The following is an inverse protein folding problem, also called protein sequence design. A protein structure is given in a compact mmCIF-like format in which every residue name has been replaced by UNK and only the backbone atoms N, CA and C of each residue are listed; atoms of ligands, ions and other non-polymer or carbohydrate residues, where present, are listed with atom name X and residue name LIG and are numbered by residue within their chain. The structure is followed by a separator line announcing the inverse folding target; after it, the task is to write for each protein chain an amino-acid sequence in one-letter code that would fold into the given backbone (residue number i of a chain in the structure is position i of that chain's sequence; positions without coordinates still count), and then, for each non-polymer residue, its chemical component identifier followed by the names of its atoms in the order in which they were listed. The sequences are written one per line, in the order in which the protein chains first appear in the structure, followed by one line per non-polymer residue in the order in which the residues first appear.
data_IF_957316840121
#
_entry.id   IF_957316840121
#
_cell.length_a   1.000
_cell.length_b   1.000
_cell.length_c   1.000
_cell.angle_alpha   90.00
_cell.angle_beta   90.00
_cell.angle_gamma   90.00
#
_symmetry.space_group_name_H-M   'P 1'
#
loop_
_entity.id
_entity.type
_entity.pdbx_description
1 polymer ?
#
# COMPACT_ATOMS: atom_id res chain seq x y z
N UNK A 1 -8.04 4.35 14.68
CA UNK A 1 -7.56 4.23 13.44
C UNK A 1 -7.93 2.55 13.10
N UNK A 2 -8.63 2.61 12.29
CA UNK A 2 -9.15 1.21 11.29
C UNK A 2 -7.90 1.21 10.41
N UNK A 3 -6.62 -0.07 10.80
CA UNK A 3 -5.98 -0.56 9.91
C UNK A 3 -6.83 -1.70 9.61
N UNK A 4 -7.65 -1.21 8.22
CA UNK A 4 -8.28 -3.01 7.97
C UNK A 4 -6.53 -3.45 7.70
N UNK A 5 -6.66 -4.82 8.04
CA UNK A 5 -5.56 -5.27 7.93
C UNK A 5 -4.70 -6.02 6.57
N UNK A 6 -3.76 -5.64 5.84
CA UNK A 6 -4.20 -5.64 4.91
C UNK A 6 -4.46 -7.09 4.44
N UNK A 7 -4.22 -8.32 5.31
CA UNK A 7 -5.01 -9.57 5.18
C UNK A 7 -6.43 -9.69 4.20
N UNK A 8 -6.98 -8.84 5.11
CA UNK A 8 -8.16 -8.77 4.54
C UNK A 8 -8.44 -7.89 3.57
N UNK A 9 -7.53 -7.08 3.06
CA UNK A 9 -7.79 -6.70 1.22
C UNK A 9 -7.60 -7.49 0.66
N UNK A 10 -6.32 -8.26 0.84
CA UNK A 10 -5.83 -9.38 -0.30
C UNK A 10 -7.03 -10.49 -0.04
N UNK A 11 -8.08 -10.72 0.67
CA UNK A 11 -9.16 -11.60 0.82
C UNK A 11 -10.12 -11.08 0.27
N UNK A 12 -10.71 -9.68 0.40
CA UNK A 12 -11.34 -9.28 -0.67
C UNK A 12 -11.41 -9.37 -2.01
N UNK A 13 -9.77 -8.95 -2.23
CA UNK A 13 -9.68 -8.79 -3.33
C UNK A 13 -9.39 -10.17 -4.34
N UNK A 14 -9.33 -11.65 -3.32
CA UNK A 14 -9.36 -12.67 -4.31
C UNK A 14 -10.49 -12.91 -4.04
N UNK A 15 -11.77 -13.04 -3.49
CA UNK A 15 -13.11 -12.98 -3.42
C UNK A 15 -13.74 -12.49 -4.67
N UNK A 16 -13.09 -11.16 -4.70
CA UNK A 16 -13.50 -10.34 -6.03
C UNK A 16 -13.20 -11.26 -7.46
N UNK A 17 -11.87 -11.65 -7.55
CA UNK A 17 -11.07 -11.76 -8.38
C UNK A 17 -11.80 -13.14 -8.69
N UNK A 18 -12.51 -14.35 -7.87
CA UNK A 18 -13.09 -15.18 -7.96
C UNK A 18 -14.61 -14.80 -9.08
N UNK A 19 -15.22 -13.94 -8.75
CA UNK A 19 -16.60 -13.62 -9.20
C UNK A 19 -16.36 -13.63 -11.22
N UNK A 20 -17.62 -14.00 -11.23
CA UNK A 20 -17.96 -13.61 -13.17
C UNK A 20 -18.74 -12.24 -12.98
N UNK A 21 -17.79 -11.19 -13.48
CA UNK A 21 -18.27 -10.13 -13.61
C UNK A 21 -19.38 -9.73 -14.74
N UNK A 22 -20.71 -9.49 -14.66
CA UNK A 22 -21.31 -8.80 -15.51
C UNK A 22 -20.83 -7.76 -15.67
N UNK A 23 -21.29 -6.82 -17.09
CA UNK A 23 -21.53 -5.47 -17.46
C UNK A 23 -21.38 -4.63 -16.25
N UNK A 24 -23.04 -4.39 -15.78
CA UNK A 24 -23.22 -3.86 -14.20
C UNK A 24 -22.37 -3.89 -13.17
N UNK A 25 -21.86 -5.53 -12.62
CA UNK A 25 -20.84 -5.66 -12.22
C UNK A 25 -19.60 -5.13 -11.82
N UNK A 26 -19.41 -4.94 -13.19
CA UNK A 26 -17.88 -4.32 -13.51
C UNK A 26 -18.39 -2.14 -13.53
N UNK A 27 -19.39 -2.04 -14.02
CA UNK A 27 -19.69 -0.39 -13.60
C UNK A 27 -19.70 -0.34 -12.24
N UNK A 28 -20.18 -1.63 -11.53
CA UNK A 28 -20.45 -0.96 -9.61
C UNK A 28 -18.71 -0.98 -9.43
N UNK A 29 -17.87 -1.85 -9.27
CA UNK A 29 -16.52 -2.26 -9.14
C UNK A 29 -16.01 -0.79 -9.21
N UNK A 30 -15.99 -0.41 -10.80
CA UNK A 30 -14.94 1.02 -11.11
C UNK A 30 -15.67 1.99 -10.33
N UNK A 31 -17.19 1.84 -10.36
CA UNK A 31 -17.74 3.07 -9.42
C UNK A 31 -17.42 3.31 -8.35
N UNK A 32 -17.57 2.23 -7.65
CA UNK A 32 -16.79 1.82 -6.24
C UNK A 32 -15.22 2.34 -5.88
N UNK A 33 -14.67 3.06 -6.75
CA UNK A 33 -13.24 2.89 -6.58
C UNK A 33 -12.72 3.27 -5.54
N UNK A 34 -12.81 4.26 -5.02
CA UNK A 34 -13.14 5.18 -3.74
C UNK A 34 -12.89 4.56 -2.53
N UNK A 35 -13.52 3.35 -2.75
CA UNK A 35 -13.39 2.14 -1.36
C UNK A 35 -12.44 1.54 -1.21
N UNK A 36 -11.60 1.20 -2.21
CA UNK A 36 -10.59 0.46 -2.15
C UNK A 36 -9.43 0.71 -2.82
N UNK A 37 -9.54 2.06 -3.18
CA UNK A 37 -8.03 2.69 -3.67
C UNK A 37 -7.06 2.59 -2.80
N UNK A 38 -7.33 3.01 -1.31
CA UNK A 38 -6.19 2.35 -0.34
C UNK A 38 -4.92 1.63 -0.59
N UNK A 39 -6.28 0.22 -0.82
CA UNK A 39 -5.52 -1.08 -1.07
C UNK A 39 -4.42 -1.55 -1.71
N UNK A 40 -4.90 -0.81 -3.05
CA UNK A 40 -4.15 -0.91 -4.18
C UNK A 40 -2.48 -0.38 -3.99
N UNK A 41 -1.69 0.06 -3.22
CA UNK A 41 -0.47 0.05 -2.55
C UNK A 41 0.26 -1.32 -2.67
N UNK A 42 -0.83 -2.56 -2.49
CA UNK A 42 -0.10 -3.68 -2.23
C UNK A 42 -0.25 -4.99 -3.50
N UNK A 43 0.77 -5.19 -3.40
CA UNK A 43 1.34 -6.14 -5.02
C UNK A 43 -0.07 -6.95 -5.19
N UNK A 44 -0.16 -8.28 -4.15
CA UNK A 44 -1.13 -9.12 -4.10
C UNK A 44 -2.47 -8.68 -4.84
N UNK A 45 -2.87 -7.71 -3.83
CA UNK A 45 -4.14 -7.16 -4.50
C UNK A 45 -4.71 -6.47 -5.68
N UNK A 46 -3.23 -5.82 -6.35
CA UNK A 46 -2.73 -5.39 -7.87
C UNK A 46 -2.97 -6.29 -8.61
N UNK A 47 -2.63 -7.70 -8.55
CA UNK A 47 -2.27 -9.19 -8.95
C UNK A 47 -4.12 -9.86 -9.54
N UNK A 48 -5.22 -9.10 -8.15
CA UNK A 48 -6.13 -9.85 -7.78
C UNK A 48 -7.09 -8.95 -9.45
N UNK A 49 -6.75 -7.86 -8.68
CA UNK A 49 -7.62 -6.86 -9.79
C UNK A 49 -7.49 -7.10 -11.41
N UNK A 50 -5.87 -7.05 -11.63
CA UNK A 50 -5.38 -7.77 -13.21
C UNK A 50 -6.03 -8.82 -13.70
N UNK A 51 -6.52 -9.48 -12.57
CA UNK A 51 -6.51 -11.14 -12.92
C UNK A 51 -8.70 -10.55 -13.54
N UNK A 52 -9.07 -9.72 -12.64
CA UNK A 52 -10.18 -9.61 -12.89
C UNK A 52 -10.60 -8.90 -14.47
N UNK A 53 -9.32 -7.88 -14.31
CA UNK A 53 -9.27 -7.25 -15.54
C UNK A 53 -8.97 -8.20 -16.80
N UNK A 54 -8.67 -8.97 -17.15
CA UNK A 54 -7.79 -10.06 -17.29
C UNK A 54 -9.42 -10.96 -18.27
N UNK A 55 -10.40 -11.54 -17.44
CA UNK A 55 -11.53 -12.46 -17.25
C UNK A 55 -12.03 -11.24 -17.87
N UNK A 56 -12.61 -9.75 -17.74
CA UNK A 56 -13.42 -9.48 -18.85
C UNK A 56 -13.25 -8.80 -19.80
N UNK A 57 -11.42 -8.28 -19.81
CA UNK A 57 -11.41 -8.62 -21.42
C UNK A 57 -11.35 -10.06 -22.08
N UNK A 58 -11.60 -10.75 -22.16
CA UNK A 58 -12.21 -12.09 -22.54
C UNK A 58 -13.14 -12.33 -23.28
N UNK A 59 -14.18 -11.73 -22.17
CA UNK A 59 -15.79 -12.13 -22.58
C UNK A 59 -16.46 -10.22 -23.02
N UNK A 60 -15.35 -9.27 -23.32
CA UNK A 60 -15.86 -8.11 -23.72
C UNK A 60 -16.68 -7.95 -25.00
N UNK A 61 -17.50 -7.24 -25.29
CA UNK A 61 -17.55 -6.48 -26.61
C UNK A 61 -16.86 -5.07 -26.60
N UNK A 62 -16.55 -4.84 -28.01
CA UNK A 62 -15.94 -3.60 -28.47
C UNK A 62 -16.41 -2.67 -27.55
N UNK A 63 -17.46 -2.27 -27.28
CA UNK A 63 -17.91 -1.35 -26.95
C UNK A 63 -17.60 -0.95 -25.47
N UNK A 64 -17.42 -2.02 -24.59
CA UNK A 64 -17.03 -2.55 -23.16
C UNK A 64 -15.68 -2.64 -23.33
N UNK A 65 -15.06 -2.46 -24.10
CA UNK A 65 -13.64 -2.58 -23.62
C UNK A 65 -12.70 -1.78 -23.60
N UNK A 66 -12.96 -0.52 -24.37
CA UNK A 66 -12.25 1.04 -23.86
C UNK A 66 -12.18 0.64 -22.51
N UNK A 67 -13.92 0.63 -21.65
CA UNK A 67 -13.65 1.02 -20.18
C UNK A 67 -12.93 0.03 -19.60
N UNK A 68 -12.59 -0.95 -19.74
CA UNK A 68 -12.23 -1.72 -18.94
C UNK A 68 -10.89 -1.52 -19.61
N UNK A 69 -9.93 -0.93 -20.37
CA UNK A 69 -8.67 -0.45 -20.58
C UNK A 69 -8.55 0.93 -19.89
N UNK A 70 -9.69 1.70 -20.10
CA UNK A 70 -9.50 3.10 -18.81
C UNK A 70 -9.35 2.31 -17.28
N UNK A 71 -10.34 1.46 -17.18
CA UNK A 71 -9.91 1.15 -15.55
C UNK A 71 -8.79 0.59 -14.86
N UNK A 72 -8.13 -0.57 -16.55
CA UNK A 72 -6.69 -0.98 -16.27
C UNK A 72 -5.80 0.38 -15.85
N UNK A 73 -5.84 1.09 -17.20
CA UNK A 73 -4.67 2.40 -16.84
C UNK A 73 -4.93 2.72 -15.47
N UNK A 74 -6.33 3.23 -15.06
CA UNK A 74 -6.13 4.08 -13.61
C UNK A 74 -5.53 2.96 -12.37
N UNK A 75 -6.13 1.50 -12.45
CA UNK A 75 -5.15 1.09 -11.38
C UNK A 75 -3.88 1.42 -11.18
N UNK A 76 -3.12 0.69 -12.82
CA UNK A 76 -1.44 0.86 -12.99
C UNK A 76 -1.33 2.26 -12.61
N UNK A 77 -2.11 3.23 -12.98
CA UNK A 77 -1.37 4.64 -12.72
C UNK A 77 -1.54 4.88 -10.88
N UNK A 78 -2.60 4.35 -10.02
CA UNK A 78 -2.57 4.48 -8.86
C UNK A 78 -1.82 3.82 -7.79
N UNK A 79 -1.75 2.33 -8.52
CA UNK A 79 -0.47 1.31 -7.99
C UNK A 79 1.15 1.81 -7.83
N UNK A 80 1.18 2.54 -9.09
CA UNK A 80 2.97 2.93 -8.90
C UNK A 80 2.87 4.06 -7.92
N UNK A 81 1.72 4.75 -8.17
CA UNK A 81 1.98 6.56 -6.91
C UNK A 81 1.89 6.13 -5.81
N UNK A 82 1.13 4.93 -5.33
CA UNK A 82 1.46 4.62 -4.00
C UNK A 82 2.45 3.63 -3.57
N UNK A 83 3.16 3.00 -4.27
CA UNK A 83 4.04 2.13 -4.28
C UNK A 83 5.09 2.91 -3.74
N UNK A 84 5.10 4.11 -4.60
CA UNK A 84 6.55 5.25 -4.76
C UNK A 84 6.48 6.04 -2.95
N UNK A 85 4.81 6.46 -2.85
CA UNK A 85 4.59 6.98 -1.39
C UNK A 85 4.83 6.05 -0.56
N UNK A 86 4.31 5.07 -0.71
CA UNK A 86 5.15 3.92 0.85
C UNK A 86 6.57 3.99 0.64
N UNK A 87 7.19 3.88 -0.39
CA UNK A 87 8.71 3.72 -0.38
C UNK A 87 9.24 5.35 0.10
N UNK A 88 8.86 6.21 -0.04
CA UNK A 88 9.11 7.32 0.69
C UNK A 88 8.94 8.01 1.92
N UNK A 89 7.53 7.16 2.23
CA UNK A 89 7.52 7.07 4.14
C UNK A 89 8.20 6.43 4.69
N UNK A 90 8.19 5.10 3.99
CA UNK A 90 9.36 4.19 4.61
C UNK A 90 10.70 4.28 5.19
N UNK A 91 11.42 5.16 3.85
CA UNK A 91 12.57 5.71 4.05
C UNK A 91 12.98 6.79 4.77
N UNK A 92 11.68 7.91 4.66
CA UNK A 92 11.69 8.78 6.07
C UNK A 92 11.93 8.07 7.42
N UNK A 93 10.91 7.17 7.53
CA UNK A 93 10.77 6.71 9.14
C UNK A 93 12.21 6.19 9.47
N UNK A 94 13.39 5.52 8.28
CA UNK A 94 14.44 4.83 8.50
C UNK A 94 15.71 5.80 8.91
N UNK A 95 15.30 7.08 8.64
CA UNK A 95 15.93 8.01 8.88
C UNK A 95 15.77 9.06 10.01
N UNK A 96 14.28 8.67 10.38
CA UNK A 96 14.29 9.39 12.13
C UNK A 96 14.84 8.26 13.01
N UNK A 97 14.19 6.92 12.74
CA UNK A 97 14.75 5.24 13.67
C UNK A 97 16.45 5.65 13.49
N UNK A 98 16.95 5.72 12.54
CA UNK A 98 18.90 5.93 12.74
C UNK A 98 19.44 7.40 13.40
N UNK A 99 18.60 8.34 13.50
CA UNK A 99 18.64 9.73 14.02
C UNK A 99 18.70 9.19 15.87
N UNK A 100 17.25 9.44 15.88
CA UNK A 100 16.76 8.57 17.53
C UNK A 100 17.70 7.49 17.82
N UNK A 101 17.95 6.77 17.31
CA UNK A 101 19.10 5.86 17.80
C UNK A 101 20.29 6.06 18.19
N UNK A 102 20.93 7.11 17.35
CA UNK A 102 22.57 7.62 17.70
C UNK A 102 22.17 8.45 19.21
N UNK A 103 20.51 9.40 18.74
CA UNK A 103 21.19 10.57 20.31
C UNK A 103 20.80 9.42 21.58
N UNK A 104 19.85 8.27 21.44
CA UNK A 104 19.99 7.29 22.70
C UNK A 104 21.26 6.94 22.95
N UNK A 105 22.05 6.52 22.04
CA UNK A 105 23.38 5.98 22.15
C UNK A 105 23.93 7.21 22.73
N UNK A 106 24.84 8.34 22.40
CA UNK A 106 25.25 9.64 22.91
C UNK A 106 24.80 9.95 24.20
N UNK A 107 23.70 9.79 24.86
CA UNK A 107 22.88 10.22 25.80
C UNK A 107 23.36 9.18 26.94
N UNK A 108 23.76 7.98 26.56
CA UNK A 108 24.16 6.85 27.00
C UNK A 108 25.60 6.87 27.13
N UNK A 109 26.29 7.14 26.74
CA UNK A 109 28.19 7.48 26.33
C UNK A 109 28.54 8.53 27.55
N UNK A 110 27.60 9.70 27.38
CA UNK A 110 28.00 10.56 28.55
C UNK A 110 27.38 10.59 30.01
N UNK A 111 26.47 9.65 30.40
CA UNK A 111 26.27 8.89 31.57
C UNK A 111 26.93 8.11 32.18
N UNK A 112 28.01 7.45 31.38
CA UNK A 112 28.99 6.01 32.07
C UNK A 112 30.50 6.76 32.37
N UNK A 113 30.71 8.11 31.61
CA UNK A 113 31.85 9.08 31.85
C UNK A 113 31.82 10.03 32.88
N UNK A 114 30.76 10.65 33.35
CA UNK A 114 30.68 11.18 34.26
C UNK A 114 30.81 10.86 36.06
N UNK A 115 32.22 10.96 36.58
CA UNK A 115 31.87 11.61 37.76
C UNK A 115 33.97 10.84 38.11
N UNK A 116 34.79 11.67 37.99
CA UNK A 116 36.33 11.61 38.75
C UNK A 116 35.63 12.56 40.22
N UNK A 117 35.26 11.65 41.31
CA UNK A 117 35.89 12.35 42.63
C UNK A 117 36.29 13.84 43.09
N UNK A 118 35.48 14.58 43.19
CA UNK A 118 36.33 15.66 44.10
C UNK A 118 36.35 15.33 45.49
N UNK A 119 37.52 14.64 45.83
CA UNK A 119 37.84 14.33 47.11
C UNK A 119 38.17 15.59 47.52
N UNK A 120 37.56 15.36 49.17
CA UNK A 120 37.96 15.75 50.25
C UNK A 120 39.26 16.52 50.53
N UNK A 121 39.23 17.77 51.20
CA UNK A 121 39.80 18.39 52.07
C UNK A 121 40.15 19.75 52.17
#
# INVERSE_FOLDING_TARGET
VFVTDVKQWKHIAYCLSQLTFSEKGLKKLVGSFKAYEHSLCDDSVMDHFRSIVSKCKKFAKAEVRSCIEEFEEKLNKIHTAKKEQETTARNAQVHQQKLGSLEGFLIKEKSVIGNPSEGNY
#
